data_IF_449328647064
#
_entry.id   IF_449328647064
#
_cell.length_a   1.000
_cell.length_b   1.000
_cell.length_c   1.000
_cell.angle_alpha   90.00
_cell.angle_beta   90.00
_cell.angle_gamma   90.00
#
_symmetry.space_group_name_H-M   'P 1'
#
loop_
_entity.id
_entity.type
_entity.pdbx_description
1 polymer ?
#
# COMPACT_ATOMS: atom_id res chain seq x y z
N UNK A 1 -18.29 0.56 -24.26
CA UNK A 1 -16.72 0.12 -23.70
C UNK A 1 -16.94 -0.24 -22.27
N UNK A 2 -16.50 -1.46 -22.06
CA UNK A 2 -16.66 -1.92 -20.61
C UNK A 2 -15.43 -1.49 -19.71
N UNK A 3 -16.23 -1.13 -18.60
CA UNK A 3 -15.61 -0.13 -17.50
C UNK A 3 -14.61 -1.21 -16.67
N UNK A 4 -13.49 -1.78 -17.26
CA UNK A 4 -12.89 -2.54 -16.63
C UNK A 4 -11.33 -1.85 -16.39
N UNK A 5 -10.87 -2.49 -15.17
CA UNK A 5 -9.38 -2.35 -15.10
C UNK A 5 -9.02 -3.45 -14.78
N UNK A 6 -7.80 -4.31 -15.90
CA UNK A 6 -7.48 -5.25 -15.82
C UNK A 6 -6.53 -5.10 -14.72
N UNK A 7 -5.71 -5.55 -13.92
CA UNK A 7 -5.24 -5.84 -12.60
C UNK A 7 -4.59 -7.21 -12.50
N UNK A 8 -2.99 -7.20 -12.17
CA UNK A 8 -1.94 -8.03 -11.36
C UNK A 8 -1.48 -7.81 -10.52
N UNK A 9 -1.65 -8.95 -9.73
CA UNK A 9 -0.75 -8.76 -8.17
C UNK A 9 0.24 -9.71 -7.77
N UNK A 10 1.26 -9.19 -7.39
CA UNK A 10 3.07 -9.15 -6.89
C UNK A 10 2.50 -9.55 -5.37
N UNK A 11 2.65 -10.54 -5.08
CA UNK A 11 2.36 -11.17 -3.80
C UNK A 11 1.13 -11.14 -3.04
N UNK A 12 0.19 -12.66 -2.79
CA UNK A 12 -0.71 -12.63 -2.15
C UNK A 12 -0.62 -12.67 -0.94
N UNK A 13 -0.55 -11.91 -0.26
CA UNK A 13 -0.25 -11.81 1.26
C UNK A 13 -2.01 -11.40 2.10
N UNK A 14 -1.61 -10.91 3.31
CA UNK A 14 -2.64 -10.21 4.04
C UNK A 14 -3.80 -8.97 2.97
N UNK A 15 -2.92 -8.01 2.74
CA UNK A 15 -3.33 -7.01 1.91
C UNK A 15 -3.88 -7.03 0.40
N UNK A 16 -3.39 -8.41 0.20
CA UNK A 16 -4.07 -9.03 -1.35
C UNK A 16 -5.02 -9.52 -1.07
N UNK A 17 -5.08 -10.66 -0.01
CA UNK A 17 -6.32 -11.38 1.05
C UNK A 17 -7.70 -10.04 0.87
N UNK A 18 -7.24 -8.87 1.32
CA UNK A 18 -8.68 -8.12 1.86
C UNK A 18 -8.79 -7.47 0.38
N UNK A 19 -7.89 -6.57 -0.29
CA UNK A 19 -8.39 -6.50 -1.86
C UNK A 19 -9.22 -7.35 -2.54
N UNK A 20 -8.58 -8.42 -2.70
CA UNK A 20 -9.92 -9.58 -3.34
C UNK A 20 -11.49 -9.34 -2.84
N UNK A 21 -10.86 -9.30 -1.41
CA UNK A 21 -12.43 -9.45 -0.69
C UNK A 21 -13.10 -8.57 -0.92
N UNK A 22 -12.40 -7.21 -0.82
CA UNK A 22 -13.14 -5.77 -0.82
C UNK A 22 -13.60 -5.74 -2.19
N UNK A 23 -13.04 -5.95 -3.36
CA UNK A 23 -13.78 -6.26 -4.74
C UNK A 23 -14.95 -6.44 -4.81
N UNK A 24 -14.94 -7.96 -4.39
CA UNK A 24 -16.31 -8.62 -4.63
C UNK A 24 -17.04 -8.09 -3.58
N UNK A 25 -16.70 -7.85 -1.98
CA UNK A 25 -17.97 -7.18 -1.45
C UNK A 25 -18.88 -5.92 -1.73
N UNK A 26 -17.90 -5.35 -2.58
CA UNK A 26 -18.48 -4.00 -3.30
C UNK A 26 -19.30 -4.12 -4.30
N UNK A 27 -18.93 -5.13 -4.91
CA UNK A 27 -19.84 -5.94 -6.17
C UNK A 27 -20.88 -6.46 -5.83
N UNK A 28 -20.80 -6.77 -4.68
CA UNK A 28 -21.84 -8.22 -4.14
C UNK A 28 -22.76 -6.78 -3.46
N UNK A 29 -22.52 -6.43 -2.43
CA UNK A 29 -23.34 -4.60 -1.87
C UNK A 29 -22.82 -3.95 -2.72
N UNK A 30 -24.37 -2.98 -2.49
CA UNK A 30 -24.63 -1.97 -3.43
C UNK A 30 -23.98 -0.71 -2.15
N UNK A 31 -23.33 -1.10 -1.36
CA UNK A 31 -23.18 -0.35 -0.02
C UNK A 31 -21.75 0.23 -0.38
N UNK A 32 -21.55 1.84 0.20
CA UNK A 32 -20.05 2.70 -0.06
C UNK A 32 -19.40 2.62 1.34
N UNK A 33 -20.06 2.12 2.11
CA UNK A 33 -19.09 1.97 3.60
C UNK A 33 -18.05 1.86 3.32
N UNK A 34 -16.48 2.82 3.85
CA UNK A 34 -15.00 2.30 3.44
C UNK A 34 -14.38 2.95 2.38
N UNK A 35 -15.23 3.26 1.59
CA UNK A 35 -14.99 3.77 0.62
C UNK A 35 -14.73 5.80 0.46
N UNK A 36 -13.85 6.18 0.56
CA UNK A 36 -13.49 7.69 0.60
C UNK A 36 -14.03 8.14 -0.54
N UNK A 37 -14.04 7.29 -1.70
CA UNK A 37 -14.42 7.84 -2.90
C UNK A 37 -15.21 6.93 -3.78
N UNK A 38 -16.65 6.60 -3.70
CA UNK A 38 -17.54 5.66 -4.25
C UNK A 38 -17.29 5.67 -5.88
N UNK A 39 -16.77 6.23 -6.34
CA UNK A 39 -16.37 7.00 -7.91
C UNK A 39 -15.01 7.47 -7.82
N UNK A 40 -14.56 7.08 -8.98
CA UNK A 40 -12.78 7.64 -9.37
C UNK A 40 -12.97 8.19 -10.78
N UNK A 41 -13.78 9.60 -11.23
CA UNK A 41 -14.02 9.38 -12.71
C UNK A 41 -15.66 8.27 -13.01
N UNK A 42 -15.10 7.52 -13.91
CA UNK A 42 -15.81 6.28 -14.19
C UNK A 42 -15.95 5.59 -13.51
N UNK A 43 -14.69 4.90 -12.63
CA UNK A 43 -14.29 3.57 -12.42
C UNK A 43 -14.93 3.78 -10.80
N UNK A 44 -15.60 2.34 -10.80
CA UNK A 44 -16.05 2.02 -9.07
C UNK A 44 -15.00 0.94 -8.53
N UNK A 45 -15.24 -0.10 -7.47
CA UNK A 45 -14.22 -0.40 -7.08
C UNK A 45 -14.59 -2.22 -8.01
N UNK A 46 -16.23 -2.41 -8.19
CA UNK A 46 -16.24 -3.45 -8.59
C UNK A 46 -15.97 -3.86 -9.98
N UNK A 47 -15.22 -2.56 -10.65
CA UNK A 47 -14.62 -2.38 -11.77
C UNK A 47 -13.40 -3.10 -12.09
N UNK A 48 -12.78 -2.96 -11.25
CA UNK A 48 -11.33 -3.86 -10.82
C UNK A 48 -11.87 -5.38 -11.49
N UNK A 49 -10.57 -5.89 -12.10
CA UNK A 49 -10.25 -7.49 -12.31
C UNK A 49 -9.31 -7.89 -11.99
N UNK A 50 -8.81 -8.43 -11.13
CA UNK A 50 -7.52 -9.50 -11.42
C UNK A 50 -7.73 -10.63 -12.36
N UNK A 51 -6.62 -10.03 -13.25
CA UNK A 51 -6.08 -11.03 -14.25
C UNK A 51 -4.76 -11.97 -14.46
N UNK A 52 -4.06 -11.75 -13.14
CA UNK A 52 -2.68 -12.31 -13.12
C UNK A 52 -2.26 -12.40 -11.80
N UNK A 53 -1.55 -13.76 -10.83
CA UNK A 53 -1.64 -13.03 -9.63
C UNK A 53 -0.44 -13.64 -9.29
N UNK A 54 0.93 -13.71 -8.38
CA UNK A 54 2.10 -14.01 -8.42
C UNK A 54 2.28 -14.55 -6.82
N UNK A 55 3.07 -15.64 -6.41
CA UNK A 55 3.63 -15.83 -5.06
C UNK A 55 4.74 -16.38 -4.83
N UNK A 56 5.56 -16.84 -4.26
CA UNK A 56 6.20 -18.31 -4.13
C UNK A 56 6.04 -18.70 -3.04
N UNK A 57 4.86 -19.01 -1.67
CA UNK A 57 4.51 -20.06 -1.03
C UNK A 57 3.53 -21.19 -1.57
N UNK A 58 4.07 -22.42 -1.34
CA UNK A 58 3.77 -23.51 -2.09
C UNK A 58 2.24 -24.12 -1.56
N UNK A 59 1.98 -23.38 -0.97
CA UNK A 59 0.00 -23.35 -0.29
C UNK A 59 -0.34 -22.48 -1.04
N UNK A 60 0.01 -22.03 -1.93
CA UNK A 60 -0.76 -20.63 -2.63
C UNK A 60 -0.53 -20.58 -4.29
N UNK A 61 0.69 -21.35 -4.68
CA UNK A 61 0.96 -21.32 -6.19
C UNK A 61 0.38 -22.58 -6.27
N UNK A 62 -0.36 -22.45 -7.79
CA UNK A 62 -0.95 -23.07 -8.51
C UNK A 62 -2.43 -23.68 -8.19
N UNK A 63 -3.45 -22.51 -7.05
CA UNK A 63 -4.44 -22.13 -6.27
C UNK A 63 -5.03 -21.37 -7.25
N UNK A 64 -6.22 -21.18 -7.56
CA UNK A 64 -7.12 -20.14 -7.61
C UNK A 64 -6.95 -19.28 -6.55
N UNK A 65 -6.85 -17.51 -7.31
CA UNK A 65 -6.69 -16.66 -6.34
C UNK A 65 -7.73 -16.93 -4.98
N UNK A 66 -8.86 -17.17 -5.79
CA UNK A 66 -9.87 -16.92 -4.59
C UNK A 66 -9.82 -18.01 -3.47
N UNK A 67 -8.64 -19.21 -3.52
CA UNK A 67 -8.81 -19.77 -2.62
C UNK A 67 -7.49 -19.45 -1.62
N UNK A 68 -6.51 -19.22 -2.60
CA UNK A 68 -4.96 -19.02 -2.49
C UNK A 68 -4.71 -17.76 -1.42
N UNK A 69 -5.91 -16.56 -1.26
CA UNK A 69 -6.46 -15.57 -0.51
C UNK A 69 -6.10 -16.00 0.60
N UNK A 70 -6.84 -17.26 1.59
CA UNK A 70 -7.11 -17.52 2.56
C UNK A 70 -6.30 -18.60 2.97
N UNK A 71 -4.97 -18.91 2.31
CA UNK A 71 -4.01 -19.94 2.55
C UNK A 71 -3.37 -19.38 3.63
N UNK A 72 -2.53 -20.15 4.78
CA UNK A 72 -1.67 -19.66 5.43
C UNK A 72 -0.41 -19.01 4.87
N UNK A 73 0.66 -17.97 5.24
CA UNK A 73 0.13 -17.56 6.62
C UNK A 73 -0.54 -16.51 6.69
N UNK A 74 -1.92 -16.20 5.84
CA UNK A 74 -2.62 -15.62 5.86
C UNK A 74 -3.74 -15.61 6.92
N UNK A 75 -3.79 -14.71 7.59
CA UNK A 75 -4.51 -14.74 8.73
C UNK A 75 -5.42 -12.98 9.20
N UNK A 76 -5.47 -12.33 7.79
CA UNK A 76 -6.76 -11.19 7.94
C UNK A 76 -7.96 -12.59 7.62
N UNK A 77 -8.80 -11.25 8.56
CA UNK A 77 -10.05 -11.39 8.83
C UNK A 77 -11.13 -11.90 7.15
N UNK A 78 -11.83 -12.70 6.89
CA UNK A 78 -12.65 -13.38 5.94
C UNK A 78 -13.65 -12.53 6.57
N UNK A 79 -14.15 -11.36 5.31
CA UNK A 79 -15.55 -10.68 5.58
C UNK A 79 -16.70 -11.24 4.50
N UNK A 80 -15.86 -11.49 3.25
CA UNK A 80 -16.41 -12.17 2.63
C UNK A 80 -16.25 -13.45 1.56
N UNK A 81 -16.40 -14.33 0.62
CA UNK A 81 -16.19 -15.58 -0.16
C UNK A 81 -15.79 -15.02 -1.61
N UNK A 82 -15.04 -14.76 -2.31
CA UNK A 82 -15.29 -14.41 -3.25
C UNK A 82 -15.55 -15.72 -4.17
N UNK A 83 -16.33 -15.73 -5.27
CA UNK A 83 -16.31 -16.55 -6.57
C UNK A 83 -15.28 -17.05 -6.83
N UNK A 84 -14.87 -17.87 -7.67
CA UNK A 84 -13.59 -18.51 -8.33
C UNK A 84 -13.61 -17.80 -9.71
N UNK A 85 -12.16 -16.93 -9.71
CA UNK A 85 -12.08 -16.44 -10.60
C UNK A 85 -10.97 -16.45 -11.72
N UNK A 86 -10.94 -17.88 -11.79
CA UNK A 86 -10.42 -18.79 -12.71
C UNK A 86 -8.85 -18.16 -13.05
N UNK A 87 -7.87 -17.26 -12.14
CA UNK A 87 -6.94 -17.02 -11.61
C UNK A 87 -6.08 -17.54 -11.09
N UNK A 88 -5.14 -18.60 -11.35
CA UNK A 88 -4.16 -19.47 -10.70
C UNK A 88 -3.24 -18.45 -10.57
N UNK A 89 -2.74 -18.65 -8.80
CA UNK A 89 -1.27 -17.93 -9.09
C UNK A 89 -0.10 -18.66 -9.43
N UNK A 90 0.45 -17.72 -9.77
CA UNK A 90 2.05 -18.32 -10.41
C UNK A 90 2.59 -18.54 -9.94
N UNK A 91 3.95 -19.18 -9.86
CA UNK A 91 4.80 -19.11 -9.21
C UNK A 91 5.91 -17.77 -9.57
N UNK A 92 6.02 -17.43 -8.61
CA UNK A 92 7.37 -16.24 -8.90
C UNK A 92 8.86 -16.54 -8.59
N UNK A 93 9.78 -15.51 -9.00
CA UNK A 93 11.15 -15.90 -9.16
C UNK A 93 11.73 -15.60 -7.54
N UNK A 94 12.03 -16.77 -6.74
CA UNK A 94 12.10 -16.02 -5.27
C UNK A 94 13.37 -15.75 -5.28
N UNK A 95 13.57 -14.79 -4.77
CA UNK A 95 14.77 -13.38 -4.75
C UNK A 95 14.83 -12.92 -3.15
N UNK A 96 14.81 -12.00 -2.49
CA UNK A 96 15.08 -11.48 -1.38
C UNK A 96 13.67 -11.17 -0.15
N UNK A 97 12.93 -12.10 -0.72
CA UNK A 97 11.67 -11.75 -0.18
C UNK A 97 11.54 -12.46 1.53
N UNK A 98 12.01 -13.58 1.27
CA UNK A 98 12.22 -14.50 2.33
C UNK A 98 13.03 -14.63 3.59
N UNK A 99 13.18 -13.82 4.77
CA UNK A 99 13.76 -13.79 5.37
C UNK A 99 14.29 -14.85 6.15
N UNK A 100 15.04 -15.51 6.71
CA UNK A 100 15.37 -15.92 8.31
C UNK A 100 13.93 -16.54 8.60
N UNK A 101 13.59 -15.18 9.53
CA UNK A 101 12.36 -14.81 10.30
C UNK A 101 11.40 -15.43 9.81
N UNK A 102 10.73 -15.05 8.28
CA UNK A 102 9.76 -15.68 7.70
C UNK A 102 10.20 -17.12 7.25
N UNK A 103 11.03 -17.79 7.41
CA UNK A 103 11.50 -18.70 6.76
C UNK A 103 10.89 -20.08 7.08
N UNK A 104 9.85 -19.82 8.12
CA UNK A 104 9.34 -21.06 8.70
C UNK A 104 8.49 -21.12 8.42
N UNK A 105 7.62 -19.60 8.31
CA UNK A 105 6.15 -19.61 7.83
C UNK A 105 6.28 -19.56 6.20
N UNK A 106 6.96 -18.47 5.31
CA UNK A 106 6.73 -18.64 3.87
C UNK A 106 7.87 -20.45 3.60
N UNK A 107 6.65 -21.03 2.76
CA UNK A 107 7.35 -22.59 2.73
C UNK A 107 7.26 -22.08 0.72
N UNK A 108 8.43 -22.19 0.78
CA UNK A 108 8.55 -21.47 -1.04
C UNK A 108 8.14 -23.09 -1.86
N UNK A 109 7.28 -22.87 -2.75
CA UNK A 109 7.43 -23.59 -3.62
C UNK A 109 8.45 -24.32 -4.56
N UNK A 110 8.64 -25.83 -4.57
CA UNK A 110 9.33 -26.46 -5.81
C UNK A 110 9.17 -26.04 -7.06
N UNK A 111 7.88 -25.23 -7.54
CA UNK A 111 7.39 -25.55 -9.02
C UNK A 111 8.15 -24.64 -10.02
N UNK A 112 8.85 -24.44 -10.66
CA UNK A 112 9.88 -23.89 -11.76
C UNK A 112 8.82 -22.60 -11.35
N UNK A 113 9.60 -21.63 -11.37
CA UNK A 113 9.25 -19.76 -11.62
C UNK A 113 8.77 -19.56 -12.89
N UNK A 114 7.92 -19.39 -13.20
CA UNK A 114 7.25 -18.76 -14.49
C UNK A 114 7.65 -17.34 -14.70
N UNK A 115 7.90 -16.75 -16.56
CA UNK A 115 8.43 -15.67 -16.54
C UNK A 115 7.27 -14.57 -16.21
N UNK A 116 7.60 -13.80 -15.75
CA UNK A 116 6.84 -13.03 -14.77
C UNK A 116 6.30 -11.96 -15.80
N UNK A 117 7.18 -11.54 -17.11
CA UNK A 117 7.34 -10.33 -17.76
C UNK A 117 6.19 -11.40 -18.85
N UNK A 118 6.26 -12.69 -19.50
CA UNK A 118 5.45 -13.12 -20.52
C UNK A 118 3.90 -13.62 -19.80
N UNK A 119 3.48 -13.59 -18.71
CA UNK A 119 2.71 -13.74 -17.83
C UNK A 119 1.80 -12.66 -18.02
N UNK A 120 2.34 -11.52 -17.72
CA UNK A 120 1.80 -10.19 -17.82
C UNK A 120 1.94 -10.28 -19.44
N UNK A 121 2.14 -10.03 -19.90
CA UNK A 121 2.35 -9.33 -21.40
C UNK A 121 0.73 -10.41 -21.85
N UNK A 122 0.66 -11.84 -21.73
CA UNK A 122 -0.50 -12.74 -22.22
C UNK A 122 -1.94 -12.47 -21.51
N UNK A 123 -1.84 -12.27 -20.13
CA UNK A 123 -2.75 -12.01 -19.20
C UNK A 123 -3.33 -10.34 -19.56
N UNK A 124 -2.21 -9.58 -20.15
CA UNK A 124 -2.55 -7.83 -20.33
C UNK A 124 -3.52 -7.18 -19.24
N UNK A 125 -2.34 -6.94 -18.42
CA UNK A 125 -2.93 -6.64 -17.20
C UNK A 125 -2.77 -4.73 -17.59
N UNK A 126 -4.00 -3.96 -16.85
CA UNK A 126 -3.11 -2.50 -17.81
C UNK A 126 -2.50 -1.90 -16.03
N UNK A 127 -2.72 -2.29 -14.98
CA UNK A 127 -1.66 -2.16 -13.13
C UNK A 127 -1.35 -3.52 -13.32
N UNK A 128 -0.27 -3.12 -12.60
CA UNK A 128 0.58 -4.42 -11.79
C UNK A 128 0.64 -3.76 -10.39
N UNK A 129 0.31 -4.30 -9.08
CA UNK A 129 0.28 -3.93 -7.88
C UNK A 129 1.04 -4.56 -7.32
N UNK A 130 2.49 -4.12 -6.23
CA UNK A 130 3.77 -4.46 -5.80
C UNK A 130 3.09 -4.80 -4.62
N UNK A 131 2.34 -5.98 -3.69
CA UNK A 131 2.26 -6.31 -2.39
C UNK A 131 3.29 -7.03 -1.63
N UNK A 132 4.42 -7.20 -1.92
CA UNK A 132 5.30 -8.11 -1.71
C UNK A 132 6.10 -7.67 -0.32
N UNK A 133 6.33 -8.74 0.46
CA UNK A 133 7.05 -7.87 1.80
C UNK A 133 8.05 -6.63 1.71
N UNK A 134 7.97 -6.23 3.30
CA UNK A 134 9.15 -5.24 3.75
C UNK A 134 10.53 -5.84 3.30
N UNK A 135 11.53 -5.05 2.67
CA UNK A 135 12.69 -5.98 2.09
C UNK A 135 13.00 -6.77 1.47
N UNK A 136 11.63 -7.24 0.05
CA UNK A 136 11.82 -7.49 -0.88
C UNK A 136 12.16 -6.35 -2.27
N UNK A 137 13.36 -6.06 -1.96
CA UNK A 137 13.58 -4.81 -2.85
C UNK A 137 14.38 -5.00 -4.43
N UNK A 138 15.09 -6.94 -4.56
CA UNK A 138 15.00 -7.35 -5.66
C UNK A 138 14.07 -7.35 -6.10
N UNK A 139 12.84 -8.23 -5.57
CA UNK A 139 11.75 -8.70 -5.89
C UNK A 139 10.83 -7.87 -6.26
N UNK A 140 10.76 -6.36 -6.02
CA UNK A 140 10.46 -5.11 -5.99
C UNK A 140 10.46 -4.67 -7.74
N UNK A 141 12.37 -4.52 -7.60
CA UNK A 141 12.74 -4.59 -9.05
C UNK A 141 12.33 -5.23 -10.39
N UNK A 142 12.31 -6.61 -9.85
CA UNK A 142 12.22 -7.33 -10.82
C UNK A 142 10.71 -7.50 -11.52
N UNK A 143 9.39 -7.13 -10.73
CA UNK A 143 8.44 -6.82 -10.93
C UNK A 143 7.95 -5.30 -11.60
N UNK A 144 8.59 -4.16 -11.40
CA UNK A 144 8.89 -3.16 -11.74
C UNK A 144 9.32 -3.57 -13.48
N UNK A 145 10.48 -4.27 -13.70
CA UNK A 145 10.72 -4.42 -14.81
C UNK A 145 9.88 -4.80 -15.50
N UNK A 146 9.78 -6.00 -15.02
CA UNK A 146 8.25 -6.51 -15.98
C UNK A 146 7.29 -5.73 -16.10
N UNK A 147 6.85 -4.96 -15.61
CA UNK A 147 5.77 -4.32 -15.76
C UNK A 147 5.76 -3.32 -16.77
N UNK A 148 7.47 -2.52 -17.08
CA UNK A 148 7.57 -2.36 -18.04
C UNK A 148 7.95 -2.72 -19.39
N UNK A 149 8.06 -4.03 -19.97
CA UNK A 149 8.10 -5.13 -20.52
C UNK A 149 6.60 -5.24 -20.99
N UNK A 150 5.76 -5.29 -20.31
CA UNK A 150 4.48 -5.64 -20.50
C UNK A 150 3.29 -4.12 -21.31
N UNK A 151 4.54 -3.01 -20.39
CA UNK A 151 3.45 -1.89 -20.69
C UNK A 151 2.10 -1.71 -19.72
N UNK A 152 2.51 -2.27 -18.41
CA UNK A 152 1.58 -1.87 -17.52
C UNK A 152 2.10 -0.66 -16.47
N UNK A 153 1.03 -0.40 -16.22
CA UNK A 153 1.13 0.82 -15.13
C UNK A 153 1.75 0.35 -13.68
N UNK A 154 3.11 0.99 -13.25
CA UNK A 154 3.66 -0.01 -11.91
C UNK A 154 2.77 1.04 -10.21
N UNK A 155 2.40 0.34 -9.48
CA UNK A 155 1.89 0.84 -8.53
C UNK A 155 2.87 0.17 -7.41
N UNK A 156 3.62 0.65 -6.92
CA UNK A 156 4.07 -0.06 -5.42
C UNK A 156 3.97 0.14 -4.10
N UNK A 157 3.40 -0.78 -3.14
CA UNK A 157 2.82 -0.64 -2.33
C UNK A 157 4.22 -0.62 -1.11
N UNK A 158 5.57 -1.47 -1.17
CA UNK A 158 6.27 -1.52 -0.50
C UNK A 158 6.89 -0.44 -0.23
N UNK A 159 8.14 -0.73 1.19
CA UNK A 159 9.16 0.36 0.94
C UNK A 159 10.35 0.24 0.42
N UNK A 160 10.65 -0.64 -0.95
CA UNK A 160 11.36 -0.77 -1.96
C UNK A 160 11.25 0.15 -2.87
N UNK A 161 12.60 1.43 -2.87
CA UNK A 161 12.25 2.98 -4.01
C UNK A 161 12.60 2.36 -5.21
N UNK A 162 11.22 2.18 -5.93
CA UNK A 162 10.51 2.42 -7.03
C UNK A 162 10.17 3.84 -7.51
N UNK A 163 9.16 4.41 -7.35
CA UNK A 163 8.60 5.32 -7.83
C UNK A 163 9.24 7.08 -6.85
N UNK A 164 10.06 6.76 -5.93
CA UNK A 164 10.54 7.74 -5.19
C UNK A 164 12.44 7.50 -5.83
N UNK A 165 12.59 6.92 -6.86
CA UNK A 165 14.19 6.60 -7.53
C UNK A 165 14.06 7.23 -8.96
N UNK A 166 14.99 8.04 -8.86
CA UNK A 166 15.22 9.25 -10.36
C UNK A 166 15.14 8.01 -11.52
N UNK A 167 15.95 7.10 -11.91
CA UNK A 167 16.47 5.93 -12.39
C UNK A 167 15.37 5.33 -13.10
N UNK A 168 14.51 4.93 -12.11
CA UNK A 168 12.98 4.35 -12.65
C UNK A 168 12.28 5.11 -13.28
N UNK A 169 11.96 6.17 -12.38
CA UNK A 169 10.64 7.68 -12.88
C UNK A 169 11.34 7.78 -14.38
N UNK A 170 12.39 8.13 -14.86
CA UNK A 170 12.98 8.23 -16.07
C UNK A 170 12.57 6.92 -16.80
N UNK A 171 12.63 6.00 -16.69
CA UNK A 171 12.27 4.63 -17.63
C UNK A 171 11.05 4.87 -17.97
N UNK A 172 10.41 4.71 -16.35
CA UNK A 172 8.73 5.16 -16.91
C UNK A 172 8.20 6.36 -17.48
N UNK A 173 8.96 7.15 -17.59
CA UNK A 173 8.95 8.08 -18.13
C UNK A 173 9.50 8.20 -19.76
N UNK A 174 9.90 7.59 -19.85
CA UNK A 174 10.52 7.36 -21.54
C UNK A 174 9.20 6.18 -22.11
N UNK A 175 9.27 5.45 -21.32
CA UNK A 175 8.11 4.37 -21.88
C UNK A 175 6.73 4.53 -21.67
N UNK A 176 6.31 6.08 -21.26
CA UNK A 176 5.01 6.59 -21.22
C UNK A 176 4.14 5.83 -20.44
N UNK A 177 4.36 5.27 -19.42
CA UNK A 177 3.48 4.43 -18.51
C UNK A 177 3.39 4.89 -17.12
N UNK A 178 2.53 4.76 -16.72
CA UNK A 178 2.13 5.23 -15.26
C UNK A 178 3.17 4.45 -13.71
N UNK A 179 3.69 5.40 -13.12
CA UNK A 179 4.27 4.91 -12.18
C UNK A 179 3.56 5.67 -10.63
N UNK A 180 3.70 4.82 -9.54
CA UNK A 180 2.72 5.09 -8.23
C UNK A 180 3.58 4.54 -7.16
N UNK A 181 4.15 5.50 -5.84
CA UNK A 181 4.58 4.39 -4.90
C UNK A 181 5.21 5.39 -3.89
N UNK A 182 6.07 5.14 -2.65
CA UNK A 182 6.35 3.80 -3.06
C UNK A 182 5.86 3.67 -1.19
N UNK A 183 6.09 2.64 -0.51
CA UNK A 183 5.24 2.39 0.46
C UNK A 183 3.79 2.88 0.91
N UNK A 184 2.47 2.10 0.89
CA UNK A 184 1.43 2.38 0.91
C UNK A 184 0.98 2.86 2.73
N UNK A 185 0.44 4.14 2.49
CA UNK A 185 -0.32 4.69 3.39
C UNK A 185 -1.74 4.44 3.76
N UNK A 186 -2.03 3.43 4.70
CA UNK A 186 -3.35 2.78 4.99
C UNK A 186 -4.65 4.23 5.24
N UNK A 187 -5.91 3.78 4.82
CA UNK A 187 -7.06 4.51 4.17
C UNK A 187 -7.42 4.83 6.26
N UNK A 188 -6.77 4.20 6.70
CA UNK A 188 -6.87 4.73 8.69
C UNK A 188 -6.06 3.76 8.93
N UNK A 189 -5.07 4.00 9.43
CA UNK A 189 -3.76 3.88 10.44
C UNK A 189 -2.49 4.66 11.24
N UNK A 190 -1.95 4.04 11.53
CA UNK A 190 -0.94 4.52 12.64
C UNK A 190 -0.35 6.23 12.38
N UNK A 191 -0.14 6.20 10.99
CA UNK A 191 0.92 7.27 9.93
C UNK A 191 0.40 8.42 9.51
N UNK A 192 -1.28 7.92 9.06
CA UNK A 192 -2.22 9.27 8.85
C UNK A 192 -2.88 9.69 10.14
N UNK A 193 -3.40 8.75 10.70
CA UNK A 193 -3.72 9.50 12.31
C UNK A 193 -2.72 10.60 13.03
N UNK A 194 -1.74 9.84 13.11
CA UNK A 194 -0.75 11.00 13.64
C UNK A 194 -0.43 12.40 12.76
N UNK A 195 0.21 12.10 11.94
CA UNK A 195 0.04 13.09 10.83
C UNK A 195 -1.18 14.17 11.13
N UNK A 196 -2.37 14.01 10.66
CA UNK A 196 -3.50 14.52 10.52
C UNK A 196 -3.87 15.57 12.79
N UNK A 197 -3.34 14.48 13.24
CA UNK A 197 -3.47 15.25 14.65
C UNK A 197 -2.23 15.96 15.07
N UNK A 198 -1.22 16.02 14.27
CA UNK A 198 -0.38 17.24 14.35
C UNK A 198 -0.13 17.79 13.83
N UNK A 199 -0.97 18.25 12.69
CA UNK A 199 -1.26 19.23 11.58
C UNK A 199 -2.58 20.19 12.20
N UNK A 200 -3.47 19.42 12.60
CA UNK A 200 -4.55 20.05 13.69
C UNK A 200 -3.86 20.84 14.93
N UNK A 201 -2.69 20.13 15.65
CA UNK A 201 -2.79 21.07 16.89
C UNK A 201 -1.74 21.82 16.13
N UNK A 202 -0.81 21.75 15.35
CA UNK A 202 -0.02 23.21 15.01
C UNK A 202 -0.66 24.32 14.02
N UNK A 203 -1.78 24.03 13.13
CA UNK A 203 -3.01 25.01 13.23
C UNK A 203 -3.31 25.71 14.06
N UNK A 204 -3.78 24.90 15.17
CA UNK A 204 -4.43 25.66 16.33
C UNK A 204 -3.43 26.37 17.03
N UNK A 205 -1.91 26.83 16.64
CA UNK A 205 -0.94 27.74 17.28
C UNK A 205 -0.24 26.83 18.50
N UNK A 206 -0.70 25.34 18.76
CA UNK A 206 0.00 24.61 19.30
C UNK A 206 1.66 23.96 18.90
N UNK A 207 2.79 24.22 19.85
CA UNK A 207 3.92 24.02 19.41
C UNK A 207 4.32 22.48 20.01
N UNK A 208 4.18 21.58 19.29
CA UNK A 208 4.64 20.16 19.14
C UNK A 208 6.23 20.13 20.14
N UNK A 209 6.49 19.48 21.16
CA UNK A 209 7.40 19.64 22.17
C UNK A 209 8.04 17.78 21.43
N UNK A 210 7.57 17.24 21.42
CA UNK A 210 8.03 15.60 21.66
C UNK A 210 6.84 14.78 20.89
N UNK A 211 7.00 13.62 20.16
CA UNK A 211 5.92 12.70 19.95
C UNK A 211 6.69 11.42 19.81
N UNK A 212 5.77 10.30 20.00
CA UNK A 212 6.25 9.16 19.74
C UNK A 212 5.15 8.17 19.22
N UNK A 213 5.12 7.10 18.12
CA UNK A 213 4.35 6.40 18.01
C UNK A 213 4.78 5.05 18.28
N UNK A 214 3.96 3.94 18.92
CA UNK A 214 4.05 2.38 19.45
C UNK A 214 3.48 1.48 18.77
N UNK A 215 3.73 0.90 17.60
CA UNK A 215 2.65 -0.01 17.03
C UNK A 215 3.06 -1.75 17.16
N UNK A 216 1.92 -2.28 17.79
CA UNK A 216 1.77 -3.57 17.74
C UNK A 216 0.94 -4.73 17.12
N UNK A 217 1.93 -5.38 16.29
CA UNK A 217 0.97 -6.27 15.45
C UNK A 217 0.97 -7.53 15.26
N UNK A 218 0.04 -8.59 14.99
CA UNK A 218 0.26 -10.36 14.55
C UNK A 218 0.51 -10.53 13.01
N UNK A 219 0.16 -9.48 11.75
CA UNK A 219 0.34 -9.95 11.04
C UNK A 219 1.83 -10.03 10.69
N UNK A 220 2.28 -11.34 9.60
CA UNK A 220 3.43 -11.76 9.45
C UNK A 220 4.39 -10.21 8.46
N UNK A 221 3.97 -8.92 8.32
CA UNK A 221 4.67 -7.92 8.04
C UNK A 221 5.43 -6.87 9.74
N UNK A 222 4.19 -7.46 10.78
CA UNK A 222 4.39 -7.15 12.23
C UNK A 222 6.25 -7.91 12.40
N UNK A 223 5.74 -9.02 12.37
CA UNK A 223 6.77 -9.90 12.37
C UNK A 223 8.30 -10.37 12.13
N UNK A 224 7.92 -9.72 10.46
CA UNK A 224 9.22 -9.32 9.90
C UNK A 224 10.04 -8.28 10.12
N UNK A 225 9.23 -7.35 10.92
CA UNK A 225 9.51 -5.76 12.23
C UNK A 225 10.79 -6.47 12.63
N UNK A 226 10.67 -7.82 12.94
CA UNK A 226 11.61 -7.94 14.25
C UNK A 226 13.08 -7.74 14.25
N UNK A 227 13.32 -8.42 12.07
CA UNK A 227 14.42 -8.11 12.20
C UNK A 227 14.98 -6.96 11.55
N UNK A 228 16.51 -6.38 12.49
CA UNK A 228 16.79 -5.43 12.55
C UNK A 228 17.07 -4.53 11.28
N UNK A 229 17.32 -4.83 10.40
CA UNK A 229 17.51 -4.06 9.04
C UNK A 229 16.11 -3.42 8.15
N UNK A 230 15.13 -4.83 8.54
CA UNK A 230 13.78 -4.35 8.00
C UNK A 230 12.98 -3.48 9.09
N UNK A 231 13.15 -3.27 10.79
CA UNK A 231 12.71 -2.34 11.52
C UNK A 231 13.48 -0.79 11.17
N UNK A 232 14.57 -0.79 10.85
CA UNK A 232 15.40 0.70 10.43
C UNK A 232 14.65 1.16 9.35
N UNK A 233 14.51 0.18 8.32
CA UNK A 233 13.97 0.91 7.44
C UNK A 233 12.82 1.24 7.19
N UNK A 234 11.64 0.77 8.23
CA UNK A 234 10.76 1.00 8.47
C UNK A 234 10.49 2.18 9.29
N UNK A 235 10.63 2.32 10.13
CA UNK A 235 11.26 3.42 11.11
C UNK A 235 11.65 4.42 10.94
N UNK A 236 12.59 4.38 9.86
CA UNK A 236 12.84 6.02 9.40
C UNK A 236 12.01 6.54 8.33
N UNK A 237 11.24 5.35 7.36
CA UNK A 237 10.09 6.25 6.58
C UNK A 237 8.98 6.25 7.10
N UNK A 238 8.52 5.80 8.44
CA UNK A 238 7.25 6.53 9.46
C UNK A 238 7.45 7.66 10.00
N UNK A 239 8.67 7.60 10.65
CA UNK A 239 9.21 8.97 11.35
C UNK A 239 9.32 10.05 10.54
N UNK A 240 9.78 9.44 9.33
CA UNK A 240 10.02 10.82 8.06
C UNK A 240 8.79 11.41 7.77
N UNK A 241 7.70 10.48 7.55
CA UNK A 241 6.30 11.07 7.13
C UNK A 241 5.40 11.50 7.95
N UNK A 242 5.69 11.11 9.39
CA UNK A 242 5.07 11.99 10.56
C UNK A 242 5.40 13.18 10.52
N UNK A 243 7.43 13.27 10.70
CA UNK A 243 7.57 14.50 10.95
C UNK A 243 7.38 15.74 9.81
N UNK A 244 6.80 15.29 8.57
CA UNK A 244 6.25 16.05 8.00
C UNK A 244 5.44 17.07 7.79
N UNK A 245 4.35 16.42 8.95
CA UNK A 245 3.22 17.27 9.22
C UNK A 245 3.27 18.77 10.23
N UNK A 246 4.85 18.92 10.81
CA UNK A 246 4.88 19.94 11.68
C UNK A 246 6.02 21.29 11.36
N UNK A 247 6.33 21.98 10.97
CA UNK A 247 7.50 22.76 10.03
C UNK A 247 8.32 22.70 10.62
N UNK A 248 8.97 22.50 11.94
CA UNK A 248 10.57 23.14 12.62
C UNK A 248 10.52 21.18 12.45
N UNK A 249 11.86 21.55 13.46
CA UNK A 249 12.77 20.12 13.74
C UNK A 249 12.03 19.62 15.23
N UNK A 250 11.73 18.84 15.74
CA UNK A 250 11.51 18.31 17.23
C UNK A 250 11.89 16.76 17.21
N UNK A 251 11.73 16.68 18.85
CA UNK A 251 11.74 15.08 18.89
C UNK A 251 10.92 14.24 18.56
N UNK A 252 10.93 13.46 17.40
CA UNK A 252 9.87 12.29 17.21
C UNK A 252 10.68 11.04 16.84
N UNK A 253 9.69 9.84 17.26
CA UNK A 253 10.06 8.58 17.07
C UNK A 253 8.58 7.98 16.40
N UNK A 254 8.76 7.25 15.49
CA UNK A 254 7.50 6.59 14.83
C UNK A 254 7.52 5.27 14.18
N UNK A 255 7.17 3.84 14.83
CA UNK A 255 7.56 2.65 14.23
C UNK A 255 6.80 1.55 14.61
N UNK A 256 7.38 0.47 14.00
CA UNK A 256 6.76 -0.67 14.80
C UNK A 256 7.26 -1.02 15.91
N UNK A 257 6.77 -1.66 16.90
CA UNK A 257 7.61 -1.61 17.81
C UNK A 257 7.69 -3.70 18.52
N UNK A 258 6.41 -4.18 18.28
CA UNK A 258 6.66 -5.36 18.65
C UNK A 258 5.50 -6.66 18.02
N UNK A 259 5.60 -7.84 17.52
CA UNK A 259 4.87 -8.57 17.20
C UNK A 259 4.39 -9.12 18.06
N UNK A 260 2.72 -9.66 18.32
CA UNK A 260 2.18 -10.56 18.76
C UNK A 260 1.21 -11.24 17.89
N UNK A 261 1.45 -12.39 18.44
CA UNK A 261 0.97 -13.85 17.32
C UNK A 261 -0.53 -13.72 16.98
N UNK A 262 -0.80 -13.94 18.19
CA UNK A 262 -2.33 -14.18 18.74
C UNK A 262 -3.58 -12.56 18.18
N UNK A 263 -2.79 -11.75 17.50
CA UNK A 263 -3.14 -10.68 17.43
C UNK A 263 -4.16 -10.61 15.92
N UNK A 264 -3.32 -11.87 15.44
CA UNK A 264 -3.46 -12.15 13.82
C UNK A 264 -3.09 -10.86 13.29
N UNK A 265 -4.16 -10.64 11.94
CA UNK A 265 -4.22 -9.52 11.17
C UNK A 265 -4.58 -7.86 12.17
N UNK A 266 -4.37 -8.10 13.21
CA UNK A 266 -5.20 -6.93 14.14
C UNK A 266 -3.75 -6.20 14.21
N UNK A 267 -3.74 -4.49 14.66
CA UNK A 267 -2.54 -3.72 15.32
C UNK A 267 -3.45 -3.02 15.78
N UNK A 268 -2.59 -2.47 17.29
CA UNK A 268 -2.72 -1.27 17.97
C UNK A 268 -1.50 -0.62 18.02
N UNK A 269 -1.69 0.40 17.81
CA UNK A 269 -0.81 1.75 17.65
C UNK A 269 -1.18 2.77 18.96
N UNK A 270 0.16 3.07 19.66
CA UNK A 270 -0.20 4.02 20.80
C UNK A 270 0.58 5.30 20.32
N UNK A 271 0.01 6.50 21.02
CA UNK A 271 0.57 7.45 20.81
C UNK A 271 0.95 8.74 22.00
N UNK A 272 1.41 9.01 21.68
CA UNK A 272 2.10 10.22 22.56
C UNK A 272 1.99 11.53 22.34
N UNK A 273 1.55 12.76 22.50
CA UNK A 273 2.27 14.15 21.97
C UNK A 273 1.82 14.74 22.91
N UNK A 274 3.53 15.35 23.41
CA UNK A 274 3.83 16.48 24.20
C UNK A 274 4.20 18.13 23.59
N UNK A 275 3.50 18.92 24.14
CA UNK A 275 3.74 20.41 23.75
C UNK A 275 3.51 21.64 24.70
N UNK A 276 3.14 22.73 24.08
CA UNK A 276 2.89 23.90 24.72
C UNK A 276 1.63 24.99 23.74
N UNK A 277 0.95 25.17 24.70
CA UNK A 277 -0.01 25.96 24.34
C UNK A 277 -0.44 27.48 24.71
N UNK A 278 -0.99 28.12 24.66
CA UNK A 278 -1.54 29.55 24.76
C UNK A 278 -1.06 29.72 26.36
N UNK A 279 0.22 30.63 26.23
CA UNK A 279 1.10 31.36 27.87
C UNK A 279 2.14 30.46 28.05
N UNK A 280 2.31 28.95 27.31
CA UNK A 280 3.31 28.22 27.27
C UNK A 280 2.95 27.32 28.36
N UNK A 281 1.93 27.19 28.33
CA UNK A 281 1.32 26.07 29.32
C UNK A 281 1.56 24.43 28.47
N UNK A 282 1.95 23.94 29.03
CA UNK A 282 2.51 22.38 29.17
C UNK A 282 0.98 21.36 28.65
N UNK A 283 0.95 20.62 27.83
CA UNK A 283 -0.28 20.01 27.72
C UNK A 283 0.83 18.15 27.22
N UNK A 284 -0.18 17.46 27.21
CA UNK A 284 -0.24 15.78 26.74
C UNK A 284 -1.32 15.06 26.42
N UNK A 285 -1.37 14.54 25.23
CA UNK A 285 -2.63 13.81 24.65
C UNK A 285 -2.28 12.47 24.29
N UNK A 286 -2.93 11.61 24.55
CA UNK A 286 -2.60 10.21 24.97
C UNK A 286 -3.45 9.57 23.99
N UNK A 287 -3.15 8.46 22.71
CA UNK A 287 -4.15 7.90 22.07
C UNK A 287 -3.36 6.73 21.65
N UNK A 288 -4.95 5.64 21.32
CA UNK A 288 -4.53 4.17 21.75
C UNK A 288 -5.47 3.87 19.83
N UNK A 289 -5.28 3.63 18.94
CA UNK A 289 -6.42 2.91 17.56
C UNK A 289 -5.84 1.41 17.94
N UNK A 290 -7.28 0.37 17.25
CA UNK A 290 -7.00 -1.35 17.17
C UNK A 290 -7.99 -1.17 15.67
N UNK A 291 -7.04 -1.72 14.76
CA UNK A 291 -7.86 -1.99 13.57
C UNK A 291 -7.06 -3.45 12.84
N UNK A 292 -7.71 -4.00 11.64
CA UNK A 292 -7.49 -4.65 11.34
C UNK A 292 -6.45 -3.90 9.77
N UNK A 293 -5.05 -4.88 9.69
CA UNK A 293 -4.10 -3.92 9.02
C UNK A 293 -4.37 -4.03 7.81
N UNK A 294 -5.16 -5.19 6.90
CA UNK A 294 -5.42 -5.80 5.51
C UNK A 294 -6.38 -4.93 4.78
N UNK A 295 -7.37 -5.25 5.36
CA UNK A 295 -8.51 -4.03 4.71
C UNK A 295 -7.97 -2.38 5.00
N UNK A 296 -7.42 -2.12 5.46
CA UNK A 296 -6.94 -0.47 5.61
C UNK A 296 -6.33 -0.16 4.90
N UNK A 297 -5.34 -1.10 3.89
CA UNK A 297 -4.18 -1.21 3.10
C UNK A 297 -5.39 -1.12 1.74
N UNK A 298 -5.91 -2.23 1.55
CA UNK A 298 -6.67 -2.37 0.39
C UNK A 298 -7.54 -1.17 0.23
N UNK A 299 -8.55 -0.46 0.92
CA UNK A 299 -9.07 0.16 0.52
C UNK A 299 -8.25 1.45 0.11
N UNK A 300 -6.82 1.76 0.30
CA UNK A 300 -6.02 2.43 -0.51
C UNK A 300 -5.89 2.57 -1.87
N UNK A 301 -5.33 1.06 -1.81
CA UNK A 301 -4.65 0.44 -3.34
C UNK A 301 -5.61 0.39 -4.21
N UNK A 302 -7.25 0.21 -3.36
CA UNK A 302 -8.28 0.06 -4.58
C UNK A 302 -8.23 1.53 -5.12
N UNK A 303 -8.46 2.65 -4.71
CA UNK A 303 -8.63 4.27 -4.70
C UNK A 303 -7.19 4.68 -5.63
N UNK A 304 -6.21 4.06 -5.33
CA UNK A 304 -4.71 4.27 -6.01
C UNK A 304 -4.63 3.89 -7.30
N UNK A 305 -5.19 2.10 -7.66
CA UNK A 305 -5.73 1.31 -8.62
C UNK A 305 -6.12 2.29 -9.51
N UNK A 306 -7.71 2.78 -8.88
CA UNK A 306 -8.75 3.77 -10.14
C UNK A 306 -8.29 4.99 -10.33
N UNK A 307 -7.37 5.84 -9.92
CA UNK A 307 -6.40 7.21 -9.84
C UNK A 307 -6.20 6.90 -10.69
N UNK A 308 -5.23 5.95 -10.60
CA UNK A 308 -4.03 5.75 -11.67
C UNK A 308 -4.35 5.25 -12.94
N UNK A 309 -5.44 4.69 -13.27
CA UNK A 309 -6.44 4.27 -14.77
C UNK A 309 -6.57 5.67 -15.12
N UNK A 310 -7.37 6.31 -14.03
CA UNK A 310 -8.32 7.57 -14.61
C UNK A 310 -6.59 8.19 -15.13
N UNK A 311 -5.80 8.61 -14.41
CA UNK A 311 -4.54 9.68 -15.35
C UNK A 311 -4.06 8.48 -16.05
N UNK A 312 -3.93 7.58 -16.68
CA UNK A 312 -3.51 7.29 -17.45
C UNK A 312 -4.41 7.17 -18.87
N UNK A 313 -5.78 7.14 -18.58
CA UNK A 313 -6.99 7.92 -19.47
C UNK A 313 -7.07 8.69 -20.14
N UNK A 314 -6.30 10.27 -19.49
CA UNK A 314 -6.15 11.57 -19.18
C UNK A 314 -4.67 12.03 -20.07
N UNK A 315 -3.90 10.76 -20.07
CA UNK A 315 -2.25 11.09 -20.75
C UNK A 315 -1.52 11.04 -19.97
N UNK A 316 -1.67 10.80 -18.68
CA UNK A 316 -0.43 11.32 -17.64
C UNK A 316 0.18 10.38 -17.45
N UNK A 317 1.61 10.00 -17.84
CA UNK A 317 2.42 9.53 -17.65
C UNK A 317 3.62 9.36 -16.98
N UNK A 318 4.64 8.26 -16.28
CA UNK A 318 6.04 8.83 -15.70
C UNK A 318 5.21 8.46 -13.85
N UNK A 319 6.12 9.19 -13.21
CA UNK A 319 5.91 9.30 -11.95
C UNK A 319 4.62 9.96 -11.47
N UNK A 320 3.44 9.67 -11.07
CA UNK A 320 1.82 10.43 -11.06
C UNK A 320 2.21 10.41 -8.97
N UNK A 321 3.04 12.16 -9.12
CA UNK A 321 3.17 12.82 -8.69
C UNK A 321 2.03 12.71 -6.84
N UNK A 322 0.82 13.20 -7.26
CA UNK A 322 -0.13 13.54 -6.98
C UNK A 322 -1.02 12.32 -5.63
N UNK A 323 -1.05 11.37 -6.65
CA UNK A 323 -1.26 9.72 -6.54
C UNK A 323 -0.54 9.54 -5.60
N UNK A 324 1.01 9.30 -5.87
CA UNK A 324 1.66 8.99 -4.77
C UNK A 324 1.85 9.86 -3.77
N UNK A 325 1.52 11.56 -3.43
CA UNK A 325 1.81 12.00 -2.18
C UNK A 325 -0.02 11.46 -1.55
N UNK A 326 -0.70 11.45 -1.99
CA UNK A 326 -1.90 10.97 -1.63
C UNK A 326 -1.76 9.30 -0.83
N UNK A 327 -1.28 8.45 -1.55
CA UNK A 327 -1.50 6.75 -1.11
C UNK A 327 0.02 6.07 -0.16
N UNK A 328 0.94 6.98 -0.58
CA UNK A 328 2.48 6.57 0.19
C UNK A 328 3.07 7.34 1.03
N UNK A 329 3.59 6.76 1.90
CA UNK A 329 4.38 7.09 2.84
C UNK A 329 5.96 7.78 2.30
N UNK A 330 5.84 7.48 1.09
CA UNK A 330 7.28 7.82 0.62
C UNK A 330 7.48 7.90 -0.55
N UNK A 331 6.52 8.98 -1.10
CA UNK A 331 5.86 9.57 -2.52
C UNK A 331 7.54 10.15 -2.95
N UNK A 332 7.47 10.27 -4.36
CA UNK A 332 8.89 11.11 -5.41
C UNK A 332 8.99 12.56 -4.76
N UNK A 333 7.53 13.51 -4.23
CA UNK A 333 7.58 14.63 -3.87
C UNK A 333 6.19 14.45 -2.52
N UNK A 334 6.32 15.25 -1.68
CA UNK A 334 5.80 15.30 -0.70
C UNK A 334 4.68 16.56 -1.35
N UNK A 335 3.03 16.89 -0.98
CA UNK A 335 2.60 17.47 -1.08
C UNK A 335 2.25 18.10 0.14
N UNK A 336 1.87 19.57 0.23
CA UNK A 336 1.07 19.96 1.84
C UNK A 336 -0.65 19.30 1.29
N UNK A 337 -0.77 19.11 2.88
CA UNK A 337 -1.94 18.21 2.89
C UNK A 337 -3.42 19.11 2.61
N UNK A 338 -3.67 20.22 2.45
CA UNK A 338 -4.63 21.32 2.07
C UNK A 338 -4.71 21.40 0.42
N UNK A 339 -3.14 21.57 -0.10
CA UNK A 339 -2.84 21.32 -1.98
C UNK A 339 -3.38 19.73 -2.23
N UNK A 340 -2.75 18.79 -1.76
CA UNK A 340 -3.07 17.76 -2.13
C UNK A 340 -4.67 17.43 -2.35
N UNK A 341 -5.46 17.71 -1.11
CA UNK A 341 -6.62 17.89 -1.56
C UNK A 341 -7.57 17.94 -2.21
N UNK A 342 -7.18 19.37 -2.67
CA UNK A 342 -7.60 20.08 -3.30
C UNK A 342 -6.99 19.41 -5.17
N UNK A 343 -5.67 19.14 -5.26
CA UNK A 343 -5.29 18.33 -6.12
C UNK A 343 -6.16 17.15 -6.41
N UNK A 344 -6.60 16.43 -5.57
CA UNK A 344 -6.92 15.05 -5.82
C UNK A 344 -8.44 15.16 -6.11
N UNK A 345 -8.82 16.21 -5.36
CA UNK A 345 -10.63 16.48 -5.87
C UNK A 345 -10.41 16.64 -7.45
N UNK A 346 -9.75 17.78 -7.71
CA UNK A 346 -9.58 17.66 -9.33
C UNK A 346 -9.51 16.67 -9.93
N UNK A 347 -8.80 15.62 -9.72
CA UNK A 347 -7.78 14.59 -10.53
C UNK A 347 -9.37 13.88 -10.47
N UNK A 348 -10.33 13.50 -9.68
CA UNK A 348 -11.06 12.45 -9.01
C UNK A 348 -12.60 12.79 -9.80
N UNK A 349 -12.71 14.18 -9.78
CA UNK A 349 -14.09 14.73 -10.86
C UNK A 349 -14.20 14.28 -12.50
N UNK A 350 -12.69 13.85 -13.04
CA UNK A 350 -12.17 14.11 -13.61
C UNK A 350 -12.13 15.03 -14.70
N UNK A 351 -12.00 16.49 -14.44
CA UNK A 351 -11.65 17.67 -14.84
C UNK A 351 -9.85 17.76 -15.44
N UNK A 352 -10.10 18.19 -16.66
CA UNK A 352 -8.68 18.23 -17.69
C UNK A 352 -8.18 19.35 -16.98
N UNK A 353 -6.69 19.39 -15.99
CA UNK A 353 -5.98 20.20 -16.24
C UNK A 353 -5.35 20.93 -17.57
N UNK A 354 -6.02 21.56 -17.94
CA UNK A 354 -5.43 22.67 -19.07
C UNK A 354 -3.99 23.15 -18.92
#
# INVERSE_FOLDING_TARGET
MTREIRVAIAGVGNSASSLVQGIEYYRQQKKTIGLARPKIGPYSVSDIHIVAAFDIDKRKVGKDLSEAIFQEPNNTRKFVQPRNLGVEVQMAQPLDGVSPIAGEKILVSDSKPSNTANTLTDSKPEVLVNLTPTGASKASQMYAQAALQSKSAFINATPARIASNSTWQSRYRKKKIPLAGDDVMDQIGSTILHRNVLELLVERGIRIGETYQLDIGGGTESELSLDKKRYEIKRNIKTSAVAAAVPYQFPIVAGSSDFVDFMENRRTSYFNIRGEYFGGTEFSLDMRMSLEDGPACAAIVTDVIRMTKLAWDHGQTGPLITISAYGFKAPPKRIPDQTLKEEIASLTKGTKHT
#
